data_IF_574261669838
#
_entry.id   IF_574261669838
#
_cell.length_a   1.000
_cell.length_b   1.000
_cell.length_c   1.000
_cell.angle_alpha   90.00
_cell.angle_beta   90.00
_cell.angle_gamma   90.00
#
_symmetry.space_group_name_H-M   'P 1'
#
loop_
_entity.id
_entity.type
_entity.pdbx_description
1 polymer ?
#
# COMPACT_ATOMS: atom_id res chain seq x y z
N UNK A 1 4.28 -15.37 43.39
CA UNK A 1 4.23 -15.20 42.39
C UNK A 1 4.44 -15.75 41.21
N UNK A 2 3.35 -16.59 40.24
CA UNK A 2 4.32 -17.53 39.56
C UNK A 2 4.32 -16.70 38.38
N UNK A 3 5.26 -16.68 37.47
CA UNK A 3 5.58 -15.58 36.21
C UNK A 3 5.44 -17.08 35.11
N UNK A 4 4.30 -16.67 34.68
CA UNK A 4 3.96 -17.68 33.29
C UNK A 4 4.47 -17.28 32.55
N UNK A 5 5.61 -17.10 31.71
CA UNK A 5 6.26 -16.53 30.64
C UNK A 5 5.58 -17.56 29.11
N UNK A 6 5.26 -16.97 28.28
CA UNK A 6 4.61 -17.49 27.16
C UNK A 6 5.89 -17.19 25.91
N UNK A 7 5.95 -18.45 24.71
CA UNK A 7 7.02 -17.92 23.69
C UNK A 7 6.42 -16.61 23.38
N UNK A 8 4.93 -16.24 23.20
CA UNK A 8 4.56 -15.38 22.43
C UNK A 8 5.24 -13.70 23.58
N UNK A 9 4.58 -13.87 24.65
CA UNK A 9 5.47 -12.97 25.70
C UNK A 9 6.85 -12.60 25.65
N UNK A 10 7.80 -13.66 25.25
CA UNK A 10 9.27 -13.08 24.89
C UNK A 10 9.32 -13.19 23.85
N UNK A 11 8.78 -13.46 22.97
CA UNK A 11 8.73 -12.47 21.35
C UNK A 11 8.36 -10.97 21.59
N UNK A 12 7.62 -10.59 21.97
CA UNK A 12 7.21 -9.39 21.90
C UNK A 12 7.81 -8.84 23.12
N UNK A 13 8.67 -8.90 24.16
CA UNK A 13 9.46 -8.64 24.64
C UNK A 13 10.76 -7.75 24.05
N UNK A 14 11.44 -8.40 22.99
CA UNK A 14 12.06 -8.33 22.54
C UNK A 14 11.96 -7.38 20.75
N UNK A 15 11.00 -6.99 21.03
CA UNK A 15 10.03 -5.98 19.68
C UNK A 15 9.43 -4.73 20.39
N UNK A 16 8.54 -4.95 21.35
CA UNK A 16 8.14 -3.93 22.17
C UNK A 16 8.35 -2.21 21.77
N UNK A 17 9.67 -1.96 22.43
CA UNK A 17 10.27 -0.88 22.92
C UNK A 17 10.87 -0.73 21.22
N UNK A 18 10.15 -1.29 19.88
CA UNK A 18 10.47 -0.51 18.74
C UNK A 18 9.12 -0.17 18.26
N UNK A 19 7.88 -0.73 18.68
CA UNK A 19 7.07 -0.70 18.09
C UNK A 19 6.24 0.90 18.57
N UNK A 20 5.64 2.04 17.84
CA UNK A 20 5.47 3.68 18.25
C UNK A 20 4.30 3.54 17.93
N UNK A 21 3.23 4.51 18.30
CA UNK A 21 2.49 5.39 17.98
C UNK A 21 2.87 6.43 16.71
N UNK A 22 2.07 6.27 15.53
CA UNK A 22 2.27 7.58 14.41
C UNK A 22 0.97 8.34 14.73
N UNK A 23 1.09 9.36 14.64
CA UNK A 23 -0.33 10.55 14.48
C UNK A 23 0.34 11.35 13.67
N UNK A 24 -1.13 11.70 13.29
CA UNK A 24 -0.89 12.49 12.23
C UNK A 24 -1.67 14.11 12.05
N UNK A 25 -1.67 14.89 11.94
CA UNK A 25 -2.29 16.20 12.62
C UNK A 25 -2.09 17.47 11.18
N UNK A 26 -3.61 17.71 10.64
CA UNK A 26 -4.27 18.23 9.95
C UNK A 26 -4.72 19.58 9.85
N UNK A 27 -4.42 20.68 9.18
CA UNK A 27 -4.93 21.87 9.65
C UNK A 27 -6.46 21.85 8.60
N UNK A 28 -7.61 21.75 9.52
CA UNK A 28 -8.68 21.84 9.19
C UNK A 28 -9.15 22.55 9.29
N UNK A 29 -9.30 24.04 7.72
CA UNK A 29 -9.79 24.93 7.33
C UNK A 29 -11.40 24.81 7.31
N UNK A 30 -11.95 23.75 7.88
CA UNK A 30 -13.35 23.51 7.89
C UNK A 30 -14.39 24.95 9.01
N UNK A 31 -15.01 26.19 7.56
CA UNK A 31 -15.66 26.88 8.51
C UNK A 31 -16.81 25.94 9.20
N UNK A 32 -16.73 25.82 10.44
CA UNK A 32 -17.52 25.73 11.59
C UNK A 32 -17.50 26.45 12.46
N UNK A 33 -18.24 27.68 12.12
CA UNK A 33 -18.92 28.35 13.15
C UNK A 33 -19.00 28.48 14.90
N UNK A 34 -17.94 28.01 14.97
CA UNK A 34 -18.04 27.45 16.63
C UNK A 34 -17.70 28.53 17.62
N UNK A 35 -18.62 28.20 18.58
CA UNK A 35 -18.55 30.15 19.40
C UNK A 35 -17.12 29.88 20.47
N UNK A 36 -16.55 29.23 20.06
CA UNK A 36 -14.57 29.56 20.21
C UNK A 36 -13.67 30.28 19.48
N UNK A 37 -14.51 30.72 18.02
CA UNK A 37 -14.16 31.85 17.15
C UNK A 37 -14.46 33.46 17.63
N UNK A 38 -15.29 33.20 18.93
CA UNK A 38 -15.87 34.66 19.27
C UNK A 38 -15.09 35.08 20.55
N UNK A 39 -13.82 33.96 21.25
CA UNK A 39 -13.26 34.13 22.61
C UNK A 39 -12.10 34.50 22.29
N UNK A 40 -11.37 34.59 21.01
CA UNK A 40 -10.67 35.27 20.50
C UNK A 40 -8.91 34.96 21.40
N UNK A 41 -8.99 33.24 21.55
CA UNK A 41 -7.78 32.54 21.39
C UNK A 41 -7.21 31.95 20.00
N UNK A 42 -6.50 32.94 18.91
CA UNK A 42 -5.90 32.65 17.97
C UNK A 42 -4.54 31.20 17.90
N UNK A 43 -5.33 30.50 18.30
CA UNK A 43 -4.64 29.19 18.58
C UNK A 43 -5.16 28.27 17.54
N UNK A 44 -4.42 27.92 16.30
CA UNK A 44 -4.93 26.93 15.46
C UNK A 44 -4.83 25.10 16.01
N UNK A 45 -5.86 25.37 16.40
CA UNK A 45 -6.16 24.00 16.94
C UNK A 45 -6.12 22.20 15.81
N UNK A 46 -4.70 21.87 15.76
CA UNK A 46 -4.33 21.10 15.08
C UNK A 46 -5.34 20.10 15.76
N UNK A 47 -5.29 19.53 14.92
CA UNK A 47 -6.87 17.93 14.84
C UNK A 47 -6.05 16.66 14.66
N UNK A 48 -5.88 16.35 15.90
CA UNK A 48 -5.13 14.82 15.51
C UNK A 48 -6.36 14.00 14.21
N UNK A 49 -5.98 13.85 12.72
CA UNK A 49 -7.00 13.11 11.69
C UNK A 49 -6.78 12.00 12.01
N UNK A 50 -5.53 10.87 12.12
CA UNK A 50 -5.13 9.90 12.25
C UNK A 50 -4.32 8.85 13.24
N UNK A 51 -4.17 8.39 13.22
CA UNK A 51 -3.52 7.62 14.94
C UNK A 51 -2.71 6.05 13.72
N UNK A 52 -2.12 5.62 14.25
CA UNK A 52 -1.48 4.18 14.09
C UNK A 52 -0.05 3.77 14.68
N UNK A 53 0.59 2.39 13.95
CA UNK A 53 1.43 1.90 14.35
C UNK A 53 2.40 1.99 13.49
N UNK A 54 3.62 2.13 14.62
CA UNK A 54 4.91 2.16 13.33
C UNK A 54 6.15 1.40 14.40
N UNK A 55 7.24 1.23 13.30
CA UNK A 55 8.15 0.31 13.55
C UNK A 55 9.04 1.17 13.86
N UNK A 56 10.22 1.21 14.77
CA UNK A 56 11.63 1.49 14.63
C UNK A 56 12.47 0.41 14.09
N UNK A 57 13.01 0.55 12.82
CA UNK A 57 13.52 -0.68 12.44
C UNK A 57 15.48 -0.08 12.14
N UNK A 58 15.70 1.26 12.13
CA UNK A 58 16.48 1.06 12.54
C UNK A 58 17.36 2.73 12.69
N UNK A 59 18.49 2.68 13.33
CA UNK A 59 19.22 3.71 14.01
C UNK A 59 20.93 4.25 13.62
N UNK A 60 20.95 5.35 13.01
CA UNK A 60 21.93 5.60 12.51
C UNK A 60 22.55 7.16 13.19
N UNK A 61 23.31 7.50 13.94
CA UNK A 61 23.98 8.40 14.77
C UNK A 61 22.39 8.85 15.62
N UNK A 62 22.32 10.05 15.37
CA UNK A 62 21.21 10.60 15.58
C UNK A 62 19.90 10.58 15.62
N UNK A 63 20.03 9.54 14.38
CA UNK A 63 18.53 9.41 14.01
C UNK A 63 18.02 8.10 13.83
N UNK A 64 16.93 8.19 14.11
CA UNK A 64 15.72 6.67 13.65
C UNK A 64 15.16 6.91 12.55
N UNK A 65 14.83 5.48 12.21
CA UNK A 65 13.55 5.16 11.02
C UNK A 65 12.92 4.84 11.32
N UNK A 66 11.65 4.80 11.03
CA UNK A 66 10.51 4.47 11.45
C UNK A 66 9.82 4.16 10.45
N UNK A 67 9.40 2.68 9.63
CA UNK A 67 8.25 2.35 8.68
C UNK A 67 6.67 2.26 9.62
N UNK A 68 5.57 3.09 8.55
CA UNK A 68 4.56 2.80 8.92
C UNK A 68 3.94 2.73 7.33
N UNK A 69 2.34 2.61 7.73
CA UNK A 69 1.43 3.10 6.46
C UNK A 69 1.40 4.17 5.64
N UNK A 70 1.15 4.40 4.36
CA UNK A 70 1.12 5.86 3.99
C UNK A 70 -0.24 6.02 4.25
N UNK A 71 -1.45 5.33 4.37
CA UNK A 71 -2.59 6.38 4.88
C UNK A 71 -2.83 7.17 6.42
N UNK A 72 -1.64 6.19 6.88
CA UNK A 72 -1.88 6.68 8.55
C UNK A 72 -1.25 8.32 8.42
N UNK A 73 -0.42 8.51 7.49
CA UNK A 73 0.24 9.73 6.96
C UNK A 73 -0.43 10.52 6.36
N UNK A 74 -1.22 9.88 5.14
CA UNK A 74 -1.51 11.16 4.23
C UNK A 74 -2.24 12.15 4.58
N UNK A 75 -1.95 13.29 3.79
CA UNK A 75 -2.84 14.46 3.85
C UNK A 75 -2.12 15.31 5.56
N UNK A 76 -1.16 14.40 6.10
CA UNK A 76 -1.01 15.41 7.42
C UNK A 76 0.08 16.79 7.32
N UNK A 77 0.06 17.76 8.18
CA UNK A 77 0.96 19.08 8.04
C UNK A 77 2.20 18.63 8.97
N UNK A 78 1.77 18.10 9.61
CA UNK A 78 2.02 17.57 11.15
C UNK A 78 2.70 16.15 11.40
N UNK A 79 3.60 15.80 11.25
CA UNK A 79 3.16 13.77 12.01
C UNK A 79 4.85 13.81 13.29
N UNK A 80 3.84 13.01 14.16
CA UNK A 80 4.93 13.09 15.85
C UNK A 80 4.56 11.24 15.93
N UNK A 81 5.57 10.79 16.62
CA UNK A 81 5.86 9.54 16.90
C UNK A 81 5.90 9.67 18.47
N UNK A 82 5.12 8.79 18.94
CA UNK A 82 4.75 8.41 20.89
C UNK A 82 6.04 7.24 20.58
N UNK A 83 7.13 7.67 21.44
CA UNK A 83 7.88 6.09 21.81
C UNK A 83 7.31 5.48 22.86
N UNK A 84 7.79 3.81 23.13
CA UNK A 84 7.65 2.92 24.07
C UNK A 84 7.73 3.53 25.42
N UNK A 85 8.86 5.08 25.49
CA UNK A 85 9.11 5.37 27.03
C UNK A 85 7.74 6.54 27.06
N UNK A 86 6.61 6.45 26.30
CA UNK A 86 5.55 7.56 26.81
C UNK A 86 6.39 9.34 26.34
N UNK A 87 7.52 9.00 25.64
CA UNK A 87 7.94 10.50 25.24
C UNK A 87 7.25 10.75 23.67
N UNK A 88 6.85 11.63 23.18
CA UNK A 88 6.12 11.99 21.94
C UNK A 88 7.57 12.71 21.14
N UNK A 89 7.59 12.66 20.14
CA UNK A 89 8.74 13.07 18.90
C UNK A 89 8.21 13.47 17.56
N UNK A 90 8.60 14.68 16.76
CA UNK A 90 8.94 15.45 16.32
C UNK A 90 8.93 14.12 14.75
N UNK A 91 8.15 13.63 13.71
CA UNK A 91 8.93 13.22 12.60
C UNK A 91 8.57 13.62 11.36
N UNK A 92 9.57 13.76 10.93
CA UNK A 92 9.96 13.97 9.19
C UNK A 92 10.10 12.96 8.39
N UNK A 93 8.69 13.52 7.23
CA UNK A 93 8.69 12.34 6.22
C UNK A 93 9.67 12.26 5.50
N UNK A 94 10.52 11.07 4.95
CA UNK A 94 11.77 10.52 4.49
C UNK A 94 11.16 10.30 2.93
N UNK A 95 10.27 9.58 2.82
CA UNK A 95 9.43 8.87 1.47
C UNK A 95 8.05 8.48 1.39
N UNK A 96 7.30 8.11 0.57
CA UNK A 96 5.93 7.15 0.97
C UNK A 96 5.69 6.84 -0.52
N UNK A 97 4.95 6.04 -0.32
CA UNK A 97 4.28 5.56 -1.52
C UNK A 97 2.91 4.88 -1.13
N UNK A 98 2.00 5.55 -1.77
CA UNK A 98 0.38 4.87 -2.04
C UNK A 98 -0.15 3.84 -2.99
N UNK A 99 0.57 3.33 -3.47
CA UNK A 99 0.49 1.99 -4.22
C UNK A 99 0.86 0.55 -3.17
N UNK A 100 2.01 0.37 -2.69
CA UNK A 100 2.50 0.08 -1.33
C UNK A 100 1.72 -0.01 -0.31
N UNK A 101 1.18 1.65 0.29
CA UNK A 101 0.75 1.38 1.33
C UNK A 101 1.93 1.85 2.41
N UNK A 102 2.98 1.87 2.02
CA UNK A 102 3.90 2.56 2.87
C UNK A 102 4.85 3.72 3.10
N UNK A 103 5.63 4.12 4.24
CA UNK A 103 5.63 5.06 4.76
C UNK A 103 7.11 5.16 5.17
N UNK A 104 8.16 5.81 5.60
CA UNK A 104 9.21 5.75 6.39
C UNK A 104 9.67 7.07 6.69
N UNK A 105 9.62 7.74 7.72
CA UNK A 105 9.90 9.05 8.93
C UNK A 105 11.33 8.83 9.85
N UNK A 106 11.74 9.57 9.62
CA UNK A 106 12.33 10.02 10.38
C UNK A 106 12.68 10.39 11.81
N UNK A 107 13.23 10.52 12.79
CA UNK A 107 12.98 10.96 14.52
C UNK A 107 14.03 11.08 14.66
N UNK A 108 14.24 11.95 15.90
CA UNK A 108 16.12 12.00 16.61
C UNK A 108 15.56 10.65 17.63
N UNK A 109 16.55 10.05 17.52
CA UNK A 109 17.13 8.85 17.98
C UNK A 109 17.46 8.61 19.61
N UNK A 110 17.66 9.73 20.30
CA UNK A 110 18.59 9.98 21.58
C UNK A 110 17.96 8.94 22.57
N UNK A 111 16.14 9.14 22.33
CA UNK A 111 15.29 8.20 23.01
C UNK A 111 15.11 6.47 22.81
N UNK A 112 15.66 6.50 21.80
CA UNK A 112 15.47 5.05 20.56
C UNK A 112 16.16 3.83 21.91
N UNK A 113 15.47 2.87 21.88
CA UNK A 113 16.35 2.27 22.89
C UNK A 113 16.73 0.96 22.43
N UNK A 114 15.39 0.60 21.56
CA UNK A 114 15.26 -0.53 20.67
C UNK A 114 15.23 -0.80 19.25
N UNK A 115 15.58 -1.14 18.24
CA UNK A 115 15.28 -1.32 16.64
C UNK A 115 15.14 -3.07 16.32
N UNK A 116 13.52 -3.10 16.30
CA UNK A 116 12.88 -3.81 15.61
C UNK A 116 14.01 -4.45 14.21
N UNK A 117 13.84 -6.21 14.17
CA UNK A 117 15.12 -7.03 12.71
C UNK A 117 13.81 -7.31 12.35
N UNK A 118 14.03 -7.54 10.81
CA UNK A 118 13.10 -7.78 10.14
C UNK A 118 13.20 -9.67 9.70
N UNK A 119 12.51 -10.26 9.43
CA UNK A 119 12.63 -12.14 8.93
C UNK A 119 12.20 -12.01 7.73
N UNK A 120 12.25 -12.85 7.08
CA UNK A 120 12.34 -13.14 5.84
C UNK A 120 11.00 -14.13 5.56
N UNK A 121 10.20 -12.94 5.22
CA UNK A 121 8.54 -13.65 4.40
C UNK A 121 8.51 -14.65 3.64
N UNK A 122 9.76 -14.93 2.89
CA UNK A 122 9.71 -15.92 2.31
C UNK A 122 9.84 -17.68 2.94
N UNK A 123 10.23 -17.27 3.81
CA UNK A 123 10.37 -18.71 4.72
C UNK A 123 9.57 -19.17 5.93
N UNK A 124 8.25 -17.87 5.83
CA UNK A 124 7.10 -18.73 6.60
C UNK A 124 5.89 -19.81 6.39
N UNK A 125 5.70 -20.23 7.39
CA UNK A 125 4.74 -21.41 6.61
C UNK A 125 3.14 -20.95 7.30
N UNK A 126 2.15 -21.50 6.62
CA UNK A 126 0.75 -21.51 7.00
C UNK A 126 0.73 -22.38 7.78
N UNK A 127 -0.12 -21.72 9.14
CA UNK A 127 -0.24 -22.36 10.70
C UNK A 127 1.10 -21.89 11.72
N UNK A 128 2.08 -21.32 11.34
CA UNK A 128 2.68 -20.74 12.15
C UNK A 128 2.00 -19.65 13.42
N UNK A 129 2.38 -19.54 14.02
CA UNK A 129 2.00 -18.49 15.23
C UNK A 129 2.27 -16.89 14.54
N UNK A 130 1.73 -15.88 14.57
CA UNK A 130 1.56 -14.84 14.19
C UNK A 130 1.49 -13.60 15.06
N UNK A 131 1.57 -12.75 15.62
CA UNK A 131 1.44 -11.78 16.24
C UNK A 131 1.56 -10.53 16.27
N UNK A 132 -0.06 -9.60 16.15
CA UNK A 132 0.33 -8.41 15.41
C UNK A 132 0.44 -7.43 16.96
N UNK A 133 1.46 -6.60 16.83
CA UNK A 133 1.59 -5.82 18.08
C UNK A 133 1.00 -4.30 17.28
N UNK A 134 0.66 -3.45 18.60
CA UNK A 134 0.22 -2.39 18.41
C UNK A 134 0.48 -1.61 19.80
N UNK A 135 1.17 -0.15 19.93
CA UNK A 135 1.32 0.71 20.81
C UNK A 135 -0.11 0.96 21.49
N UNK A 136 -1.27 0.92 21.16
CA UNK A 136 -2.63 1.77 21.33
C UNK A 136 -2.86 2.97 21.68
N UNK A 137 -2.04 4.14 21.53
CA UNK A 137 -2.30 5.37 21.76
C UNK A 137 -1.44 5.38 23.39
N UNK A 138 -2.09 6.86 23.93
CA UNK A 138 -1.59 7.51 25.18
C UNK A 138 -2.16 6.35 26.57
N UNK A 139 -3.65 6.15 25.67
CA UNK A 139 -4.21 5.31 27.03
C UNK A 139 -4.21 3.59 27.60
N UNK A 140 -3.76 3.23 26.06
CA UNK A 140 -2.98 1.77 26.17
C UNK A 140 -1.57 1.12 25.82
N UNK A 141 -1.25 1.52 26.80
CA UNK A 141 0.18 1.12 26.44
C UNK A 141 0.10 -0.64 25.76
N UNK A 142 0.23 -0.68 24.46
CA UNK A 142 1.18 -1.76 24.03
C UNK A 142 -0.14 -3.16 24.45
N UNK A 143 -0.74 -3.19 23.05
CA UNK A 143 -1.55 -4.29 22.89
C UNK A 143 -0.97 -5.17 21.90
N UNK A 144 -1.03 -6.79 22.03
CA UNK A 144 -0.68 -8.01 21.48
C UNK A 144 -1.77 -8.84 21.08
N UNK A 145 -1.98 -8.83 19.94
CA UNK A 145 -3.12 -9.61 19.10
C UNK A 145 -2.49 -10.97 19.01
N UNK A 146 -2.68 -12.13 19.16
CA UNK A 146 -2.07 -13.86 18.54
C UNK A 146 -3.35 -14.50 17.57
N UNK A 147 -2.73 -15.30 16.65
CA UNK A 147 -3.11 -15.47 15.45
C UNK A 147 -2.30 -16.74 14.70
N UNK A 148 -2.61 -16.89 13.65
CA UNK A 148 -1.65 -17.99 12.51
C UNK A 148 -1.61 -16.81 11.56
N UNK A 149 -0.53 -17.79 10.41
CA UNK A 149 -0.75 -17.50 9.46
C UNK A 149 -1.51 -18.50 8.58
N UNK A 150 -2.36 -17.59 7.98
CA UNK A 150 -3.61 -18.61 7.18
C UNK A 150 -3.20 -18.31 6.09
N UNK A 151 -2.35 -17.52 4.96
CA UNK A 151 -1.70 -17.61 3.89
C UNK A 151 -1.00 -16.72 3.76
N UNK A 152 0.42 -17.32 3.01
CA UNK A 152 1.53 -16.04 2.86
C UNK A 152 2.08 -16.10 1.69
N UNK A 153 0.51 -15.64 0.79
CA UNK A 153 1.18 -14.93 -0.62
C UNK A 153 -0.22 -15.18 -1.42
N UNK A 154 -1.19 -14.39 -0.31
CA UNK A 154 -2.55 -14.04 -0.92
C UNK A 154 -2.68 -13.10 -1.78
N UNK A 155 -2.83 -13.08 -3.09
CA UNK A 155 -3.12 -12.18 -3.68
C UNK A 155 -4.57 -11.09 -4.31
N UNK A 156 -4.28 -10.00 -3.32
CA UNK A 156 -5.57 -9.42 -3.36
C UNK A 156 -5.90 -7.87 -4.08
N UNK A 157 -7.32 -7.94 -4.35
CA UNK A 157 -7.12 -6.38 -5.21
C UNK A 157 -7.40 -5.24 -4.54
N UNK A 158 -6.76 -4.29 -5.01
CA UNK A 158 -6.36 -3.17 -3.78
C UNK A 158 -7.21 -1.88 -4.86
N UNK A 159 -8.31 -1.10 -4.07
CA UNK A 159 -9.07 -0.34 -4.28
C UNK A 159 -8.92 1.17 -3.65
N UNK A 160 -8.85 1.94 -4.16
CA UNK A 160 -9.08 3.50 -3.59
C UNK A 160 -10.25 3.88 -3.09
N UNK A 161 -10.40 5.04 -2.12
CA UNK A 161 -11.53 5.49 -1.69
C UNK A 161 -12.45 5.37 -2.10
N UNK A 162 -12.37 5.48 -4.01
CA UNK A 162 -13.96 5.48 -4.86
C UNK A 162 -14.08 4.16 -4.89
N UNK A 163 -13.60 3.33 -4.66
CA UNK A 163 -13.68 1.40 -5.25
C UNK A 163 -12.80 1.19 -6.61
N UNK A 164 -12.17 2.34 -6.93
CA UNK A 164 -11.43 2.20 -8.64
C UNK A 164 -10.64 0.85 -8.05
N UNK A 165 -10.57 0.01 -8.98
CA UNK A 165 -9.14 -0.61 -8.34
C UNK A 165 -7.66 -0.05 -8.92
N UNK A 166 -6.91 0.05 -8.20
CA UNK A 166 -5.90 0.76 -8.62
C UNK A 166 -4.12 -0.42 -8.20
N UNK A 167 -5.03 -1.90 -8.73
CA UNK A 167 -3.74 -3.00 -8.55
C UNK A 167 -4.44 -3.73 -7.66
N UNK A 168 -3.07 -5.22 -7.63
CA UNK A 168 -3.09 -6.02 -6.76
C UNK A 168 -1.74 -5.97 -5.87
N UNK A 169 -2.44 -6.99 -4.61
CA UNK A 169 -1.24 -6.72 -3.55
C UNK A 169 -0.75 -8.06 -3.26
N UNK A 170 -0.08 -8.48 -2.85
CA UNK A 170 0.77 -9.96 -2.75
C UNK A 170 0.72 -9.70 -1.14
N UNK A 171 0.02 -10.63 -0.21
CA UNK A 171 -0.10 -9.96 1.45
C UNK A 171 -0.03 -11.66 2.15
N UNK A 172 0.60 -11.34 3.42
CA UNK A 172 0.45 -12.32 4.38
C UNK A 172 -1.16 -12.40 5.53
N UNK A 173 -1.76 -13.32 5.01
CA UNK A 173 -2.99 -13.43 5.78
C UNK A 173 -2.69 -13.96 6.91
N UNK A 174 -3.75 -13.65 8.19
CA UNK A 174 -3.54 -13.94 9.33
C UNK A 174 -4.86 -14.12 10.34
N UNK A 175 -5.40 -14.77 11.05
CA UNK A 175 -6.33 -14.59 11.97
C UNK A 175 -6.19 -13.91 12.77
N UNK A 176 -4.88 -13.14 13.66
CA UNK A 176 -4.58 -12.16 14.44
C UNK A 176 -5.70 -11.09 14.25
N UNK A 177 -6.27 -10.29 15.11
CA UNK A 177 -7.10 -9.17 15.05
C UNK A 177 -6.49 -8.27 14.53
N UNK A 178 -6.72 -7.69 13.42
CA UNK A 178 -5.39 -6.61 12.65
C UNK A 178 -7.24 -5.37 13.06
N UNK A 179 -6.62 -4.60 13.84
CA UNK A 179 -7.68 -2.86 13.99
C UNK A 179 -6.93 -2.27 13.36
N UNK A 180 -7.58 -0.65 13.54
CA UNK A 180 -7.04 0.88 13.10
C UNK A 180 -5.59 0.82 13.74
N UNK A 181 -5.99 0.58 15.16
CA UNK A 181 -4.46 0.85 15.82
C UNK A 181 -3.40 0.00 15.79
N UNK A 182 -3.18 -0.86 15.36
CA UNK A 182 -2.15 -2.06 15.08
C UNK A 182 -1.70 -1.70 13.38
N UNK A 183 -2.39 -0.67 12.56
CA UNK A 183 -2.14 -0.56 11.04
C UNK A 183 -0.74 0.14 10.88
N UNK A 184 0.05 -0.49 10.48
CA UNK A 184 1.62 0.25 10.51
C UNK A 184 2.48 -0.44 11.57
N UNK A 185 2.09 -1.14 12.29
CA UNK A 185 2.84 -2.36 13.02
C UNK A 185 2.93 -3.24 13.10
N UNK A 186 4.29 -3.83 13.46
CA UNK A 186 4.52 -5.09 12.88
C UNK A 186 3.75 -6.62 13.29
N UNK A 187 3.57 -7.09 12.01
CA UNK A 187 3.12 -8.83 12.63
C UNK A 187 4.74 -9.71 12.69
N UNK A 188 4.65 -10.11 13.94
CA UNK A 188 5.91 -10.68 14.11
C UNK A 188 6.14 -12.39 14.65
N UNK A 189 7.01 -13.08 14.26
CA UNK A 189 6.85 -14.45 14.37
C UNK A 189 7.43 -14.38 16.06
N UNK A 190 7.39 -16.17 16.85
CA UNK A 190 7.97 -16.41 17.82
C UNK A 190 9.75 -16.00 17.72
N UNK A 191 10.02 -16.09 17.67
CA UNK A 191 11.41 -15.55 17.52
C UNK A 191 11.78 -13.76 17.44
N UNK A 192 10.53 -12.93 17.55
CA UNK A 192 10.42 -11.55 17.64
C UNK A 192 10.75 -10.91 16.41
N UNK A 193 11.02 -11.98 15.04
CA UNK A 193 11.38 -11.11 14.10
C UNK A 193 10.13 -10.33 13.36
N UNK A 194 9.94 -9.00 12.64
CA UNK A 194 8.86 -8.33 11.46
C UNK A 194 8.88 -9.53 10.51
N UNK A 195 7.79 -10.46 10.19
CA UNK A 195 7.83 -10.65 9.28
C UNK A 195 6.37 -10.14 8.28
N UNK A 196 5.91 -9.11 8.51
CA UNK A 196 5.22 -8.40 7.78
C UNK A 196 4.58 -6.88 8.62
N UNK A 197 4.38 -5.90 7.80
CA UNK A 197 3.44 -4.96 8.61
C UNK A 197 2.05 -4.83 8.17
N UNK A 198 1.34 -4.43 9.17
CA UNK A 198 -0.04 -5.00 9.02
C UNK A 198 -0.89 -3.75 8.51
N UNK A 199 -1.36 -3.87 7.67
CA UNK A 199 -2.93 -2.56 6.70
C UNK A 199 -4.21 -3.16 6.96
N UNK A 200 -4.99 -2.22 7.65
CA UNK A 200 -5.87 -2.62 8.00
C UNK A 200 -6.88 -1.92 6.80
N UNK A 201 -6.48 -1.24 5.13
CA UNK A 201 -6.44 -0.51 3.90
C UNK A 201 -7.00 -1.54 3.61
N UNK A 202 -5.83 -2.45 3.27
CA UNK A 202 -5.71 -4.03 3.03
C UNK A 202 -6.63 -4.79 3.08
N UNK A 203 -7.00 -5.36 4.21
CA UNK A 203 -7.85 -6.20 4.83
C UNK A 203 -9.63 -5.12 4.68
N UNK A 204 -10.10 -3.76 4.45
CA UNK A 204 -10.89 -3.40 4.05
C UNK A 204 -11.38 -3.61 2.74
N UNK A 205 -10.50 -4.36 1.43
CA UNK A 205 -10.77 -4.66 0.36
C UNK A 205 -11.02 -5.70 -0.08
N UNK A 206 -10.66 -6.45 0.41
CA UNK A 206 -11.15 -8.06 0.34
C UNK A 206 -12.69 -8.13 0.36
N UNK A 207 -13.68 -7.90 0.84
CA UNK A 207 -15.32 -7.64 0.95
C UNK A 207 -15.83 -7.32 0.25
N UNK A 208 -14.89 -6.90 -1.61
CA UNK A 208 -15.95 -6.12 -2.27
C UNK A 208 -17.30 -6.84 -2.89
N UNK A 209 -18.46 -7.39 -2.11
CA UNK A 209 -19.65 -7.35 -3.13
C UNK A 209 -20.57 -7.74 -2.24
N UNK A 210 -20.24 -6.72 -1.67
CA UNK A 210 -22.09 -6.14 -1.24
C UNK A 210 -21.92 -4.70 -0.10
N UNK A 211 -23.11 -3.51 -0.67
CA UNK A 211 -23.25 -2.48 -0.34
C UNK A 211 -23.33 -2.27 1.25
N UNK A 212 -22.99 -3.10 2.02
CA UNK A 212 -22.86 -3.31 3.59
C UNK A 212 -21.00 -3.63 3.61
N UNK A 213 -20.46 -2.53 4.35
CA UNK A 213 -18.74 -2.71 4.80
C UNK A 213 -19.06 -3.58 6.09
N UNK A 214 -19.41 -4.85 6.11
CA UNK A 214 -18.88 -5.93 6.89
C UNK A 214 -17.65 -6.37 6.75
N UNK A 215 -16.79 -5.99 7.91
CA UNK A 215 -15.42 -6.63 7.97
C UNK A 215 -15.49 -8.05 8.45
N UNK A 216 -14.82 -8.68 7.12
CA UNK A 216 -14.94 -10.20 7.38
C UNK A 216 -14.11 -10.76 8.84
N UNK A 217 -14.73 -11.06 9.97
CA UNK A 217 -14.09 -11.54 11.27
C UNK A 217 -12.86 -12.39 11.10
N UNK A 218 -12.33 -12.43 11.20
CA UNK A 218 -10.45 -13.60 11.44
C UNK A 218 -10.19 -13.67 10.05
N UNK A 219 -10.24 -12.06 9.57
CA UNK A 219 -9.06 -11.96 8.17
C UNK A 219 -8.16 -10.42 7.96
N UNK A 220 -7.28 -10.37 8.35
CA UNK A 220 -6.28 -9.94 8.59
C UNK A 220 -4.70 -10.31 7.64
N UNK A 221 -4.62 -8.43 6.99
CA UNK A 221 -3.48 -9.07 6.04
C UNK A 221 -2.46 -7.95 6.71
N UNK A 222 -1.18 -8.32 6.03
CA UNK A 222 0.27 -7.62 5.99
C UNK A 222 0.63 -7.78 4.77
N UNK A 223 1.71 -6.59 4.66
CA UNK A 223 2.68 -6.36 3.65
C UNK A 223 4.16 -7.54 4.19
N UNK A 224 4.53 -7.93 2.95
CA UNK A 224 5.22 -9.03 3.49
C UNK A 224 6.83 -8.65 3.69
N UNK A 225 7.44 -8.94 4.69
CA UNK A 225 9.03 -8.03 5.25
C UNK A 225 10.00 -8.04 4.23
N UNK A 226 10.16 -8.89 3.07
CA UNK A 226 10.83 -8.93 1.83
C UNK A 226 10.56 -7.67 1.27
N UNK A 227 9.31 -7.44 0.79
CA UNK A 227 8.66 -6.26 -0.01
C UNK A 227 8.93 -5.27 1.20
N UNK A 228 8.86 -4.89 2.38
CA UNK A 228 8.47 -4.11 3.02
C UNK A 228 9.76 -4.04 2.73
N UNK A 229 10.65 -4.25 3.23
CA UNK A 229 12.68 -4.19 3.17
C UNK A 229 13.25 -3.15 1.54
N UNK A 230 12.35 -3.94 0.56
CA UNK A 230 12.52 -3.28 -1.03
C UNK A 230 12.16 -1.43 -1.10
N UNK A 231 10.99 -1.95 -0.59
CA UNK A 231 10.29 -0.06 -0.51
C UNK A 231 10.96 0.77 0.57
N UNK A 232 10.95 0.19 1.40
CA UNK A 232 11.80 1.20 1.94
C UNK A 232 13.04 1.50 1.94
N UNK A 233 13.83 0.83 1.40
CA UNK A 233 15.18 1.21 1.07
C UNK A 233 15.10 2.10 -0.29
N UNK A 234 14.16 2.14 -1.05
CA UNK A 234 13.95 3.03 -1.82
C UNK A 234 13.45 4.38 -1.71
N UNK A 235 12.61 4.04 -0.80
CA UNK A 235 12.12 5.67 0.03
C UNK A 235 13.10 6.44 0.54
N UNK A 236 14.25 5.87 1.11
CA UNK A 236 15.43 6.27 2.01
C UNK A 236 15.95 6.73 0.73
N UNK A 237 16.62 5.83 -0.05
CA UNK A 237 17.36 6.48 -1.28
C UNK A 237 16.85 7.99 -2.46
N UNK A 238 15.82 7.23 -2.89
CA UNK A 238 14.81 8.03 -3.85
C UNK A 238 13.88 9.04 -2.56
N UNK A 239 13.25 9.03 -2.02
CA UNK A 239 12.48 9.74 -1.42
C UNK A 239 11.32 9.22 -2.51
N UNK A 240 10.65 8.06 -3.35
CA UNK A 240 10.15 7.70 -4.12
C UNK A 240 10.15 6.67 -4.39
N UNK A 241 9.08 5.60 -4.60
CA UNK A 241 9.35 4.53 -5.37
C UNK A 241 9.26 4.51 -7.09
N UNK A 242 10.14 3.92 -7.41
CA UNK A 242 10.44 4.26 -8.97
C UNK A 242 9.66 3.48 -9.77
N UNK A 243 8.43 3.43 -10.86
CA UNK A 243 7.96 2.25 -11.00
C UNK A 243 7.47 2.70 -12.71
N UNK A 244 7.52 1.93 -13.93
CA UNK A 244 7.43 2.20 -14.97
C UNK A 244 6.10 2.33 -15.61
N UNK A 245 5.87 3.21 -16.58
CA UNK A 245 4.29 3.62 -16.93
C UNK A 245 3.98 3.71 -17.92
N UNK A 246 3.41 3.31 -18.58
CA UNK A 246 2.95 2.93 -20.23
C UNK A 246 2.36 4.92 -20.65
N UNK A 247 2.01 5.64 -19.82
CA UNK A 247 1.51 7.19 -20.39
C UNK A 247 0.24 7.12 -21.76
N UNK A 248 -0.55 6.13 -21.38
CA UNK A 248 -1.86 5.84 -21.71
C UNK A 248 -3.20 6.15 -21.15
N UNK A 249 -4.18 6.60 -21.63
CA UNK A 249 -5.25 6.76 -21.12
C UNK A 249 -6.37 5.45 -21.32
N UNK A 250 -6.74 4.59 -20.69
CA UNK A 250 -7.04 3.16 -20.95
C UNK A 250 -8.85 3.18 -20.07
N UNK A 251 -9.49 2.05 -20.79
CA UNK A 251 -10.53 1.75 -20.42
C UNK A 251 -10.74 0.15 -19.94
N UNK A 252 -10.77 -0.65 -18.88
CA UNK A 252 -11.07 -1.92 -19.30
C UNK A 252 -12.10 -2.46 -20.02
N UNK A 253 -11.39 -3.63 -20.78
CA UNK A 253 -12.86 -3.72 -22.03
C UNK A 253 -13.82 -4.87 -21.45
N UNK A 254 -14.33 -5.13 -19.76
CA UNK A 254 -15.57 -5.02 -18.90
C UNK A 254 -16.61 -4.44 -19.18
N UNK A 255 -16.07 -2.58 -18.95
CA UNK A 255 -17.28 -1.76 -19.52
C UNK A 255 -17.29 -1.31 -20.79
N UNK A 256 -16.95 -1.94 -22.15
CA UNK A 256 -17.11 -2.01 -23.49
C UNK A 256 -18.56 -2.59 -23.63
N UNK A 257 -19.35 -2.59 -24.71
CA UNK A 257 -20.58 -3.04 -24.82
C UNK A 257 -19.89 -4.15 -25.46
N UNK A 258 -20.71 -5.33 -25.93
CA UNK A 258 -20.31 -6.76 -26.86
C UNK A 258 -20.52 -5.84 -28.27
N UNK A 259 -21.57 -4.66 -28.29
CA UNK A 259 -21.74 -4.35 -29.60
C UNK A 259 -20.49 -3.89 -30.31
N UNK A 260 -20.13 -3.14 -29.20
CA UNK A 260 -18.70 -1.87 -29.50
C UNK A 260 -17.53 -2.94 -29.88
N UNK A 261 -17.52 -3.55 -28.96
CA UNK A 261 -16.30 -4.86 -29.07
C UNK A 261 -16.09 -5.35 -30.41
N UNK A 262 -17.58 -5.98 -31.42
CA UNK A 262 -17.25 -6.57 -32.30
C UNK A 262 -16.97 -5.58 -32.95
N UNK A 263 -18.48 -4.61 -33.36
CA UNK A 263 -18.12 -3.67 -34.37
C UNK A 263 -17.02 -2.37 -34.31
N UNK A 264 -16.85 -2.04 -33.30
CA UNK A 264 -16.08 -0.58 -33.24
C UNK A 264 -14.18 -1.25 -33.23
N UNK A 265 -14.14 -2.45 -32.31
CA UNK A 265 -12.73 -2.80 -31.57
C UNK A 265 -12.58 -3.60 -33.14
N UNK A 266 -12.90 -4.51 -33.66
CA UNK A 266 -13.41 -6.23 -34.33
C UNK A 266 -12.79 -6.63 -33.56
N UNK A 267 -13.27 -6.80 -32.30
CA UNK A 267 -12.58 -8.36 -31.44
C UNK A 267 -12.73 -9.59 -31.99
N UNK A 268 -12.37 -10.40 -31.83
CA UNK A 268 -12.34 -12.01 -31.79
C UNK A 268 -14.02 -12.55 -30.69
N UNK A 269 -14.63 -13.03 -30.91
CA UNK A 269 -15.80 -13.43 -29.77
C UNK A 269 -14.99 -13.82 -28.55
N UNK A 270 -13.92 -14.71 -28.76
CA UNK A 270 -13.08 -15.02 -27.67
C UNK A 270 -12.01 -14.18 -26.69
N UNK A 271 -12.24 -12.91 -26.92
CA UNK A 271 -11.38 -12.18 -26.41
C UNK A 271 -12.53 -10.90 -25.47
N UNK A 272 -12.53 -11.92 -24.24
CA UNK A 272 -13.57 -11.13 -23.31
C UNK A 272 -13.08 -10.21 -22.11
N UNK A 273 -11.80 -10.24 -21.96
CA UNK A 273 -11.01 -9.39 -21.00
C UNK A 273 -9.91 -8.85 -21.53
N UNK A 274 -9.20 -7.56 -20.89
CA UNK A 274 -7.83 -6.76 -21.38
C UNK A 274 -8.08 -5.41 -21.15
N UNK A 275 -7.43 -4.49 -21.89
CA UNK A 275 -7.87 -3.07 -21.61
C UNK A 275 -7.37 -2.25 -22.75
N UNK A 276 -8.14 -1.59 -22.92
CA UNK A 276 -8.57 -0.31 -24.54
C UNK A 276 -7.66 0.87 -24.08
N UNK A 277 -7.22 1.13 -25.14
CA UNK A 277 -6.06 1.69 -25.40
C UNK A 277 -6.88 3.07 -25.67
N UNK A 278 -7.20 4.15 -25.03
CA UNK A 278 -7.95 5.39 -25.29
C UNK A 278 -7.53 6.45 -26.18
N UNK A 279 -6.26 6.58 -25.62
CA UNK A 279 -4.95 8.03 -25.56
C UNK A 279 -3.55 7.56 -25.69
N UNK A 280 -2.44 8.04 -26.32
CA UNK A 280 -1.20 7.58 -26.19
C UNK A 280 -0.60 8.33 -26.34
N UNK A 281 -0.16 9.20 -25.33
CA UNK A 281 0.44 10.79 -24.67
C UNK A 281 1.54 10.35 -25.33
N UNK A 282 2.07 11.99 -25.35
CA UNK A 282 3.18 12.12 -26.19
C UNK A 282 4.52 11.78 -25.68
N UNK A 283 4.62 11.33 -24.49
CA UNK A 283 5.20 11.24 -23.50
C UNK A 283 5.58 9.51 -23.64
N UNK A 284 5.09 8.49 -23.66
CA UNK A 284 4.53 7.41 -23.98
C UNK A 284 5.44 6.39 -24.83
N UNK A 285 5.91 5.52 -24.17
CA UNK A 285 6.92 4.40 -24.65
C UNK A 285 5.93 3.82 -26.05
N UNK A 286 4.76 3.62 -26.02
CA UNK A 286 3.93 3.15 -26.86
C UNK A 286 4.00 3.79 -28.02
N UNK A 287 4.65 5.41 -28.29
CA UNK A 287 4.74 6.05 -29.33
C UNK A 287 5.90 5.35 -30.54
N UNK A 288 6.85 4.65 -30.17
CA UNK A 288 7.82 4.10 -31.05
C UNK A 288 7.07 2.57 -31.53
N UNK A 289 6.06 1.88 -31.12
CA UNK A 289 4.99 0.87 -31.58
C UNK A 289 3.96 1.53 -32.30
N UNK A 290 3.28 0.19 -33.35
CA UNK A 290 1.71 0.68 -33.72
C UNK A 290 1.18 0.35 -32.69
N UNK A 291 0.89 0.38 -31.74
CA UNK A 291 0.11 0.58 -30.59
C UNK A 291 -0.84 1.78 -30.44
N UNK A 292 -2.38 1.80 -30.91
CA UNK A 292 -2.57 2.97 -30.89
C UNK A 292 -4.35 2.86 -30.27
N UNK A 293 -4.71 3.83 -30.31
CA UNK A 293 -6.09 4.25 -30.21
C UNK A 293 -6.98 2.97 -30.71
N UNK A 294 -8.14 2.22 -29.83
CA UNK A 294 -8.73 1.17 -29.34
C UNK A 294 -8.09 -0.22 -29.75
N UNK A 295 -7.07 -0.24 -29.63
CA UNK A 295 -6.16 -1.64 -29.51
C UNK A 295 -6.42 -1.99 -28.01
N UNK A 296 -6.46 -3.18 -28.04
CA UNK A 296 -6.29 -4.02 -26.74
C UNK A 296 -5.85 -5.00 -26.15
N UNK A 297 -4.92 -4.42 -25.12
CA UNK A 297 -3.45 -4.99 -24.77
C UNK A 297 -4.03 -6.11 -23.96
N UNK A 298 -3.87 -7.47 -24.02
CA UNK A 298 -3.74 -8.42 -23.61
C UNK A 298 -3.05 -9.35 -23.00
N UNK A 299 -1.38 -8.86 -23.08
CA UNK A 299 -0.45 -9.41 -22.07
C UNK A 299 0.56 -8.42 -22.06
N UNK A 300 1.63 -8.29 -21.02
CA UNK A 300 2.45 -7.97 -20.57
C UNK A 300 3.95 -8.77 -19.98
N UNK A 301 4.89 -8.07 -20.84
CA UNK A 301 5.83 -8.96 -20.00
C UNK A 301 5.45 -10.72 -19.46
N UNK A 302 4.50 -11.34 -20.28
CA UNK A 302 4.07 -12.74 -20.45
C UNK A 302 2.91 -12.98 -19.61
N UNK A 303 2.89 -12.02 -19.00
CA UNK A 303 1.79 -12.34 -18.06
C UNK A 303 -0.17 -11.63 -18.51
N UNK A 304 -0.86 -12.51 -18.38
CA UNK A 304 -2.18 -11.98 -18.94
C UNK A 304 -2.61 -10.69 -18.11
N UNK A 305 -3.44 -10.18 -19.02
CA UNK A 305 -3.89 -8.73 -18.48
C UNK A 305 -4.95 -8.69 -18.96
N UNK A 306 -6.04 -9.03 -17.94
CA UNK A 306 -7.47 -9.11 -18.10
C UNK A 306 -7.91 -7.72 -17.97
N UNK A 307 -7.11 -6.84 -16.93
CA UNK A 307 -8.41 -5.23 -16.74
C UNK A 307 -6.65 -4.61 -16.16
N UNK A 308 -7.32 -3.61 -15.75
CA UNK A 308 -6.26 -1.90 -14.94
C UNK A 308 -5.34 -2.36 -14.10
N UNK A 309 -5.96 -3.53 -12.79
CA UNK A 309 -5.09 -4.02 -12.01
C UNK A 309 -4.32 -5.34 -12.72
N UNK A 310 -4.78 -6.19 -13.43
CA UNK A 310 -3.47 -7.21 -13.55
C UNK A 310 -2.37 -6.39 -14.46
N UNK A 311 -2.93 -5.64 -15.52
CA UNK A 311 -2.18 -4.21 -16.43
C UNK A 311 -0.71 -3.96 -15.47
N UNK A 312 -1.07 -3.22 -14.34
CA UNK A 312 -0.54 -2.41 -13.13
C UNK A 312 0.17 -3.55 -12.65
N UNK A 313 -0.21 -4.61 -11.90
CA UNK A 313 0.94 -5.71 -11.67
C UNK A 313 1.68 -6.90 -12.43
N UNK A 314 1.67 -6.77 -13.54
CA UNK A 314 2.22 -7.27 -14.87
C UNK A 314 3.47 -5.93 -14.95
N UNK A 315 2.99 -4.55 -15.15
CA UNK A 315 3.97 -3.62 -15.28
C UNK A 315 4.92 -2.96 -14.15
N UNK A 316 4.22 -3.16 -12.74
CA UNK A 316 5.30 -3.09 -11.73
C UNK A 316 6.29 -4.06 -10.92
N UNK A 317 6.23 -5.37 -12.11
CA UNK A 317 7.17 -6.17 -11.94
C UNK A 317 8.65 -6.34 -12.80
N UNK A 318 8.10 -4.98 -13.72
CA UNK A 318 9.44 -4.95 -14.33
C UNK A 318 9.44 -3.35 -14.06
N UNK A 319 11.18 -3.14 -14.12
CA UNK A 319 11.67 -2.06 -13.72
C UNK A 319 11.81 -0.43 -15.18
N UNK A 320 11.77 0.82 -14.75
CA UNK A 320 12.27 1.81 -15.60
C UNK A 320 14.02 1.15 -16.54
N UNK A 321 13.13 1.17 -18.08
CA UNK A 321 14.59 0.71 -18.67
C UNK A 321 14.50 -0.86 -19.36
N UNK A 322 13.63 -1.49 -18.75
CA UNK A 322 13.45 -3.01 -19.09
C UNK A 322 12.35 -3.02 -20.50
N UNK A 323 13.02 -3.81 -21.46
CA UNK A 323 12.53 -4.30 -22.28
C UNK A 323 11.30 -5.24 -22.26
N UNK A 324 10.03 -5.31 -22.58
CA UNK A 324 9.00 -5.98 -22.19
C UNK A 324 8.08 -6.08 -23.55
N UNK A 325 7.69 -7.43 -23.76
CA UNK A 325 6.92 -7.92 -24.54
C UNK A 325 5.31 -7.68 -24.75
N UNK A 326 4.25 -6.80 -25.39
CA UNK A 326 3.15 -6.45 -24.73
C UNK A 326 2.75 -7.02 -26.28
N UNK A 327 1.42 -7.72 -25.86
CA UNK A 327 0.43 -8.66 -26.72
C UNK A 327 -0.79 -7.95 -26.85
N UNK A 328 -1.21 -7.48 -27.53
CA UNK A 328 -2.51 -6.36 -28.36
C UNK A 328 -3.63 -7.07 -29.27
N UNK A 329 -4.57 -7.02 -29.22
CA UNK A 329 -5.46 -7.38 -30.46
C UNK A 329 -5.72 -5.07 -31.26
N UNK A 330 -5.04 -4.96 -32.75
CA UNK A 330 -5.10 -4.42 -33.64
C UNK A 330 -6.08 -4.93 -34.57
N UNK A 331 -7.16 -4.15 -34.86
CA UNK A 331 -8.32 -4.25 -35.66
C UNK A 331 -8.82 -5.71 -35.64
N UNK A 332 -8.61 -6.53 -35.00
CA UNK A 332 -9.24 -8.28 -34.40
C UNK A 332 -8.31 -8.90 -34.68
N UNK A 333 -6.44 -8.38 -35.00
CA UNK A 333 -5.37 -9.07 -35.21
C UNK A 333 -4.28 -9.18 -34.32
N UNK A 334 -3.88 -10.39 -33.40
CA UNK A 334 -3.09 -10.36 -32.76
C UNK A 334 -1.60 -10.14 -32.93
N UNK A 335 -1.12 -9.34 -32.39
CA UNK A 335 -0.08 -8.42 -32.09
C UNK A 335 0.83 -8.39 -31.22
N UNK A 336 2.05 -8.07 -31.55
CA UNK A 336 3.11 -7.92 -30.60
C UNK A 336 3.43 -7.04 -31.04
N UNK A 337 4.77 -6.10 -29.96
CA UNK A 337 5.59 -4.83 -29.69
C UNK A 337 6.15 -5.46 -28.55
N UNK A 338 8.10 -4.73 -29.16
CA UNK A 338 8.45 -5.08 -28.27
C UNK A 338 8.80 -3.87 -27.09
N UNK A 339 8.44 -3.50 -26.28
CA UNK A 339 8.27 -1.75 -25.60
C UNK A 339 9.84 -1.62 -24.51
N UNK A 340 10.19 -0.62 -24.59
CA UNK A 340 11.35 -0.25 -23.66
C UNK A 340 10.26 1.00 -22.82
N UNK A 341 10.47 0.18 -21.60
CA UNK A 341 9.84 1.22 -20.23
C UNK A 341 10.76 2.53 -20.12
N UNK A 342 10.09 3.63 -20.64
CA UNK A 342 11.42 4.70 -20.46
C UNK A 342 10.64 5.67 -19.31
N UNK A 343 9.55 5.38 -19.22
CA UNK A 343 8.55 6.68 -18.81
C UNK A 343 8.47 5.90 -17.16
N UNK A 344 8.55 6.73 -16.24
CA UNK A 344 8.36 6.95 -15.06
C UNK A 344 6.35 7.29 -14.27
N UNK A 345 6.13 6.14 -13.77
CA UNK A 345 4.69 6.82 -13.13
C UNK A 345 5.18 7.91 -12.05
N UNK A 346 4.65 8.53 -12.34
CA UNK A 346 4.09 9.93 -11.67
C UNK A 346 2.76 9.82 -10.29
N UNK A 347 2.66 10.11 -9.26
CA UNK A 347 1.63 9.93 -8.69
C UNK A 347 0.71 11.02 -9.19
N UNK A 348 0.94 11.91 -9.95
CA UNK A 348 -0.38 12.97 -10.44
C UNK A 348 -0.58 12.10 -11.72
N UNK A 349 -0.36 10.96 -12.69
CA UNK A 349 -0.21 10.60 -13.82
C UNK A 349 -1.42 9.39 -13.79
N UNK A 350 -1.80 8.89 -12.82
CA UNK A 350 -2.96 8.15 -12.17
C UNK A 350 -4.34 8.41 -12.75
N UNK A 351 -4.48 9.78 -13.65
CA UNK A 351 -5.78 10.49 -13.64
C UNK A 351 -6.52 9.26 -14.82
N UNK A 352 -6.70 8.02 -13.93
CA UNK A 352 -8.42 7.73 -14.47
C UNK A 352 -9.18 8.12 -14.92
N UNK A 353 -9.88 7.93 -16.09
CA UNK A 353 -10.72 8.28 -16.97
C UNK A 353 -11.46 8.70 -16.07
N UNK A 354 -11.87 9.74 -15.30
CA UNK A 354 -13.42 10.19 -14.86
C UNK A 354 -14.52 9.93 -15.83
N UNK A 355 -15.76 9.01 -15.55
CA UNK A 355 -16.98 8.47 -15.93
C UNK A 355 -17.59 9.91 -15.96
N UNK A 356 -17.38 10.56 -17.07
CA UNK A 356 -18.06 12.03 -17.15
C UNK A 356 -19.13 11.42 -18.67
N UNK A 357 -20.12 10.37 -17.53
CA UNK A 357 -21.16 10.00 -18.25
C UNK A 357 -22.65 11.38 -18.24
N UNK A 358 -22.76 11.90 -19.11
CA UNK A 358 -23.79 12.83 -19.69
C UNK A 358 -24.74 11.92 -19.97
#
# INVERSE_FOLDING_TARGET
KVSVGTQASKAFKKIKGAVVSVEAYSNSSSGSDTLEDLFGDSGSSETSTSEGSGVIYKKDGNTAFVVTNNHVISGANKVEVLLSSGKKVKASVVGHDSVSDLAVLKIDASNVKQVATFGNSDNINVGETALAGSPLGSEYATSLTQGIISAKKRTIDVTDSNGTSTGQATVIQTDAAINPGNSGGPLINLAGQVIGINSMKLSSTGSSTSSSSTSVEGMGFAIPSNEVVSIINQLVQNGKVVRPALGISLVDLDYVSEADRSQTLNLPSKVTSGVVVMKVNSSSPLKKTDISKYDVIVSLGGKKVSGLSSLRTALYGHKVGDTVEIQYYHKGELKKANVKLTLESNDKNTSTASNSGN
#
